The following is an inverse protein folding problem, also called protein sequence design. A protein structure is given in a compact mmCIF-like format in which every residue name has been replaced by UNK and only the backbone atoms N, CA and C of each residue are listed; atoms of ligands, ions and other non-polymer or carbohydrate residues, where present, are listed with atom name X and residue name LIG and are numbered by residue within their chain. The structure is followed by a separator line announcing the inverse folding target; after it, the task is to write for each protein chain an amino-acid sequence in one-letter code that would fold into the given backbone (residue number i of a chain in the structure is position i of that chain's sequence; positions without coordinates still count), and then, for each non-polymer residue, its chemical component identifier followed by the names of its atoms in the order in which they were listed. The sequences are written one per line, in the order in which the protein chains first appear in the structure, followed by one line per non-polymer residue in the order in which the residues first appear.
data_IF_595964730520
#
_entry.id   IF_595964730520
#
_cell.length_a   1.000
_cell.length_b   1.000
_cell.length_c   1.000
_cell.angle_alpha   90.00
_cell.angle_beta   90.00
_cell.angle_gamma   90.00
#
_symmetry.space_group_name_H-M   'P 1'
#
loop_
_entity.id
_entity.type
_entity.pdbx_description
1 polymer ?
#
# COMPACT_ATOMS: atom_id res chain seq x y z
N UNK A 1 32.23 10.74 -8.52
CA UNK A 1 31.68 9.78 -8.29
C UNK A 1 32.39 8.29 -7.87
N UNK A 2 32.47 7.76 -6.92
CA UNK A 2 32.91 6.33 -6.76
C UNK A 2 32.06 5.27 -8.15
N UNK A 3 33.50 4.30 -9.07
CA UNK A 3 33.22 4.05 -10.09
C UNK A 3 32.25 2.85 -9.50
N UNK A 4 31.15 2.51 -9.97
CA UNK A 4 30.31 1.32 -9.63
C UNK A 4 31.21 -0.42 -10.14
N UNK A 5 31.13 -0.82 -8.95
CA UNK A 5 31.59 -2.33 -9.28
C UNK A 5 30.51 -3.60 -10.38
N UNK A 6 30.67 -3.84 -11.75
CA UNK A 6 29.85 -4.99 -12.29
C UNK A 6 30.95 -6.32 -11.84
N UNK A 7 30.36 -7.07 -11.17
CA UNK A 7 30.54 -8.84 -11.65
C UNK A 7 30.60 -9.50 -12.81
N UNK A 8 31.29 -9.85 -13.73
CA UNK A 8 30.83 -10.76 -14.92
C UNK A 8 31.15 -11.71 -14.68
N UNK A 9 30.33 -13.07 -15.02
CA UNK A 9 30.60 -14.16 -14.43
C UNK A 9 29.75 -14.91 -16.14
N UNK A 10 30.85 -15.53 -16.68
CA UNK A 10 30.74 -16.35 -17.74
C UNK A 10 31.89 -17.19 -17.87
N UNK A 11 31.60 -19.00 -18.59
CA UNK A 11 32.78 -19.81 -18.91
C UNK A 11 33.66 -19.38 -20.23
N UNK A 12 33.40 -18.90 -21.10
CA UNK A 12 33.79 -18.74 -22.15
C UNK A 12 34.61 -17.25 -21.85
N UNK A 13 35.98 -17.42 -22.05
CA UNK A 13 37.06 -16.07 -21.57
C UNK A 13 37.29 -15.18 -22.91
N UNK A 14 36.41 -15.34 -23.85
CA UNK A 14 35.93 -14.06 -25.25
C UNK A 14 35.29 -13.87 -24.78
N UNK A 15 34.17 -13.93 -23.71
CA UNK A 15 32.85 -13.53 -23.63
C UNK A 15 32.70 -12.20 -22.17
N UNK A 16 33.89 -12.97 -21.12
CA UNK A 16 34.36 -12.22 -19.99
C UNK A 16 34.79 -11.12 -20.58
N UNK A 17 36.31 -11.12 -22.03
CA UNK A 17 37.18 -10.18 -22.29
C UNK A 17 36.28 -9.04 -22.89
N UNK A 18 35.28 -9.29 -23.92
CA UNK A 18 34.51 -8.61 -24.40
C UNK A 18 33.40 -7.63 -23.40
N UNK A 19 32.81 -8.22 -22.74
CA UNK A 19 32.25 -7.43 -21.60
C UNK A 19 32.97 -6.78 -20.50
N UNK A 20 33.93 -7.47 -20.32
CA UNK A 20 35.10 -6.37 -19.35
C UNK A 20 35.28 -4.85 -20.29
N UNK A 21 35.70 -4.88 -21.39
CA UNK A 21 36.53 -4.01 -22.31
C UNK A 21 35.36 -2.98 -22.47
N UNK A 22 33.79 -3.55 -22.41
CA UNK A 22 32.46 -2.68 -23.17
C UNK A 22 32.40 -1.89 -21.94
N UNK A 23 32.32 -2.54 -20.65
CA UNK A 23 31.88 -1.99 -19.60
C UNK A 23 32.76 -1.21 -18.80
N UNK A 24 34.03 -1.44 -19.18
CA UNK A 24 35.35 -0.42 -18.58
C UNK A 24 35.25 0.84 -19.69
N UNK A 25 35.18 0.64 -20.55
CA UNK A 25 35.00 1.89 -22.01
C UNK A 25 33.56 2.55 -21.26
N UNK A 26 32.58 2.25 -20.79
CA UNK A 26 31.71 2.84 -20.23
C UNK A 26 31.72 3.19 -18.27
N UNK A 27 32.94 3.04 -18.26
CA UNK A 27 33.26 3.75 -17.07
C UNK A 27 32.77 3.04 -15.51
N UNK A 28 32.53 1.71 -15.85
CA UNK A 28 32.61 0.56 -14.38
C UNK A 28 33.53 -0.27 -14.48
N UNK A 29 33.48 0.01 -12.78
CA UNK A 29 34.77 -1.04 -12.06
C UNK A 29 34.58 -2.25 -12.75
N UNK A 30 35.30 -3.18 -13.47
CA UNK A 30 35.21 -4.66 -13.98
C UNK A 30 35.78 -5.67 -13.38
N UNK A 31 34.99 -6.62 -12.15
CA UNK A 31 35.53 -7.67 -12.23
C UNK A 31 34.94 -8.76 -13.10
N UNK A 32 36.04 -10.33 -13.14
CA UNK A 32 35.09 -11.16 -14.18
C UNK A 32 35.67 -12.33 -13.12
N UNK A 33 34.90 -13.41 -13.45
CA UNK A 33 34.46 -14.56 -12.67
C UNK A 33 34.59 -15.76 -13.91
N UNK A 34 34.93 -17.12 -13.64
CA UNK A 34 34.69 -18.30 -14.53
C UNK A 34 33.78 -18.82 -14.34
N UNK A 35 33.49 -19.20 -13.09
CA UNK A 35 32.58 -20.29 -12.75
C UNK A 35 31.34 -19.09 -11.45
N UNK A 36 30.70 -20.21 -10.97
CA UNK A 36 29.53 -19.92 -9.82
C UNK A 36 30.49 -19.86 -8.75
N UNK A 37 31.67 -20.70 -8.27
CA UNK A 37 32.62 -21.10 -7.19
C UNK A 37 32.91 -19.53 -6.97
N UNK A 38 33.92 -19.20 -8.06
CA UNK A 38 34.53 -18.17 -8.02
C UNK A 38 33.75 -17.12 -7.80
N UNK A 39 32.66 -17.06 -8.72
CA UNK A 39 32.04 -15.51 -8.54
C UNK A 39 31.66 -15.45 -6.79
N UNK A 40 31.11 -16.68 -6.00
CA UNK A 40 30.87 -16.27 -4.88
C UNK A 40 31.81 -16.14 -3.89
N UNK A 41 33.29 -16.28 -4.04
CA UNK A 41 34.07 -16.27 -3.18
C UNK A 41 34.23 -14.22 -3.71
N UNK A 42 34.47 -13.80 -4.85
CA UNK A 42 34.25 -12.56 -5.46
C UNK A 42 33.46 -11.95 -4.60
N UNK A 43 32.05 -12.57 -4.33
CA UNK A 43 30.43 -11.40 -4.06
C UNK A 43 30.83 -11.43 -2.96
N UNK A 44 31.17 -12.31 -2.09
CA UNK A 44 31.57 -11.94 -0.57
C UNK A 44 32.68 -11.13 -0.06
N UNK A 45 34.14 -10.58 -0.71
CA UNK A 45 35.08 -9.88 -0.91
C UNK A 45 34.48 -8.71 -1.37
N UNK A 46 34.05 -8.31 -2.84
CA UNK A 46 33.95 -7.24 -3.12
C UNK A 46 32.56 -6.66 -3.25
N UNK A 47 31.54 -6.90 -2.94
CA UNK A 47 30.18 -6.75 -2.86
C UNK A 47 29.68 -5.76 -4.27
N UNK A 48 29.77 -6.64 -5.35
CA UNK A 48 29.67 -6.01 -6.64
C UNK A 48 28.26 -5.09 -6.41
N UNK A 49 28.30 -3.83 -7.04
CA UNK A 49 26.87 -3.09 -7.52
C UNK A 49 26.10 -3.70 -8.13
N UNK A 50 26.87 -4.52 -9.65
CA UNK A 50 25.59 -5.29 -10.33
C UNK A 50 26.26 -6.77 -10.39
N UNK A 51 25.78 -7.67 -10.39
CA UNK A 51 25.81 -9.09 -11.05
C UNK A 51 25.50 -9.70 -12.66
N UNK A 52 26.00 -9.41 -13.50
CA UNK A 52 25.91 -10.42 -15.09
C UNK A 52 26.63 -11.99 -14.41
N UNK A 53 25.66 -12.88 -15.00
CA UNK A 53 26.30 -13.99 -15.09
C UNK A 53 25.34 -14.63 -16.16
N UNK A 54 25.96 -15.69 -16.80
CA UNK A 54 25.43 -16.63 -17.95
C UNK A 54 24.57 -17.15 -17.12
N UNK A 55 23.80 -18.16 -18.07
CA UNK A 55 22.52 -19.32 -17.15
C UNK A 55 23.50 -20.47 -16.99
N UNK A 56 24.03 -20.57 -18.28
CA UNK A 56 24.58 -21.93 -18.51
C UNK A 56 26.31 -21.80 -18.38
N UNK A 57 26.82 -22.23 -17.14
CA UNK A 57 27.93 -22.50 -16.85
C UNK A 57 28.27 -24.04 -16.61
N UNK A 58 29.43 -24.65 -16.61
CA UNK A 58 29.61 -25.73 -15.41
C UNK A 58 30.09 -25.10 -14.04
N UNK A 59 29.23 -26.72 -13.46
CA UNK A 59 29.36 -26.62 -11.97
C UNK A 59 27.86 -25.85 -10.97
N UNK A 60 27.96 -24.93 -11.57
CA UNK A 60 27.02 -24.23 -10.81
C UNK A 60 26.68 -23.41 -11.89
N UNK A 61 25.08 -23.44 -12.65
CA UNK A 61 24.29 -22.81 -13.12
C UNK A 61 24.00 -21.49 -12.82
N UNK A 62 23.56 -19.97 -13.70
CA UNK A 62 23.41 -19.63 -13.25
C UNK A 62 22.07 -19.33 -12.66
N UNK A 63 20.78 -19.75 -12.08
CA UNK A 63 19.88 -20.02 -11.54
C UNK A 63 20.23 -20.41 -10.20
N UNK A 64 20.91 -21.52 -9.64
CA UNK A 64 21.65 -21.90 -8.56
C UNK A 64 22.40 -20.41 -8.32
N UNK A 65 23.08 -20.30 -8.66
CA UNK A 65 23.73 -18.58 -8.27
C UNK A 65 23.19 -17.65 -8.12
N UNK A 66 21.83 -17.58 -8.61
CA UNK A 66 20.58 -16.48 -8.13
C UNK A 66 20.09 -16.63 -7.11
N UNK A 67 19.88 -17.89 -6.89
CA UNK A 67 19.25 -18.51 -5.29
C UNK A 67 20.33 -18.23 -4.37
N UNK A 68 21.71 -18.63 -4.54
CA UNK A 68 22.28 -18.67 -3.54
C UNK A 68 22.29 -16.95 -3.28
N UNK A 69 22.73 -16.33 -4.23
CA UNK A 69 23.01 -14.58 -3.91
C UNK A 69 22.00 -14.07 -2.92
N UNK A 70 20.43 -14.11 -3.31
CA UNK A 70 19.27 -13.95 -2.31
C UNK A 70 19.10 -14.66 -1.34
N UNK A 71 19.55 -15.87 -0.99
CA UNK A 71 19.80 -16.67 -0.11
C UNK A 71 20.58 -16.35 1.17
N UNK A 72 21.95 -15.16 0.60
CA UNK A 72 22.82 -14.99 1.51
C UNK A 72 22.44 -13.62 1.70
N UNK A 73 21.44 -12.85 1.35
CA UNK A 73 20.75 -11.45 1.62
C UNK A 73 21.29 -10.52 1.18
N UNK A 74 21.55 -10.77 0.71
CA UNK A 74 23.14 -9.78 -0.57
C UNK A 74 21.65 -8.86 -1.60
N UNK A 75 21.35 -7.55 -1.63
CA UNK A 75 21.01 -7.34 -1.82
C UNK A 75 21.42 -6.69 -4.01
N UNK A 76 22.64 -7.23 -4.34
CA UNK A 76 23.02 -7.07 -5.51
C UNK A 76 21.93 -7.48 -6.56
N UNK A 77 21.71 -6.46 -7.18
CA UNK A 77 21.00 -6.66 -8.85
C UNK A 77 21.84 -8.18 -9.47
N UNK A 78 21.16 -8.90 -10.10
CA UNK A 78 21.31 -9.80 -10.77
C UNK A 78 20.92 -10.02 -12.44
N UNK A 79 22.20 -9.92 -13.21
CA UNK A 79 21.00 -10.35 -15.02
C UNK A 79 21.46 -11.46 -14.89
N UNK A 80 21.02 -12.32 -15.74
CA UNK A 80 20.67 -13.83 -16.56
C UNK A 80 21.21 -13.17 -18.28
N UNK A 81 22.09 -13.67 -18.42
CA UNK A 81 22.76 -13.84 -19.97
C UNK A 81 22.08 -15.28 -20.50
N UNK A 82 21.67 -15.37 -21.69
CA UNK A 82 21.14 -16.63 -21.92
C UNK A 82 21.34 -16.69 -23.83
N UNK A 83 21.83 -17.88 -24.00
CA UNK A 83 21.76 -17.97 -25.80
C UNK A 83 20.20 -18.90 -26.16
N UNK A 84 19.78 -18.84 -25.14
CA UNK A 84 18.07 -19.53 -25.44
C UNK A 84 17.03 -18.74 -25.01
N UNK A 85 16.61 -17.43 -25.82
CA UNK A 85 15.19 -16.53 -25.15
C UNK A 85 14.41 -17.38 -25.39
N UNK A 86 13.74 -18.86 -24.86
CA UNK A 86 12.37 -19.07 -24.42
C UNK A 86 11.50 -18.21 -23.70
N UNK A 87 9.98 -18.25 -23.56
CA UNK A 87 9.52 -17.67 -22.64
C UNK A 87 9.56 -18.30 -20.93
N UNK A 88 10.10 -19.87 -21.33
CA UNK A 88 9.76 -20.54 -19.74
C UNK A 88 10.80 -19.51 -19.26
N UNK A 89 11.63 -19.69 -19.93
CA UNK A 89 13.46 -19.46 -18.71
C UNK A 89 13.01 -18.14 -18.30
N UNK A 90 12.69 -16.79 -19.27
CA UNK A 90 12.24 -15.59 -18.98
C UNK A 90 11.42 -15.32 -17.92
N UNK A 91 10.28 -16.75 -17.70
CA UNK A 91 9.45 -16.46 -16.25
C UNK A 91 10.17 -17.33 -14.86
N UNK A 92 11.15 -18.37 -15.55
CA UNK A 92 11.81 -19.08 -14.41
C UNK A 92 12.97 -17.83 -13.47
N UNK A 93 13.25 -16.82 -14.81
CA UNK A 93 14.23 -15.78 -14.37
C UNK A 93 13.50 -14.78 -13.14
N UNK A 94 11.98 -14.32 -14.10
CA UNK A 94 11.87 -13.71 -12.78
C UNK A 94 11.12 -14.51 -11.73
N UNK A 95 11.01 -15.15 -11.65
CA UNK A 95 10.02 -15.82 -10.47
C UNK A 95 11.23 -15.89 -9.58
N UNK A 96 12.55 -16.13 -9.43
CA UNK A 96 13.77 -16.72 -8.76
C UNK A 96 14.19 -14.91 -8.25
N UNK A 97 13.81 -14.16 -8.98
CA UNK A 97 13.62 -13.03 -8.89
C UNK A 97 15.29 -12.04 -9.04
N UNK A 98 15.21 -12.55 -10.75
CA UNK A 98 16.87 -11.86 -11.22
C UNK A 98 16.31 -10.31 -11.45
N UNK A 99 16.98 -9.21 -11.42
CA UNK A 99 16.62 -8.17 -11.92
C UNK A 99 16.03 -8.31 -13.55
N UNK A 100 16.90 -8.65 -14.29
CA UNK A 100 16.09 -8.77 -15.50
C UNK A 100 17.21 -9.94 -16.36
N UNK A 101 16.43 -10.02 -17.67
CA UNK A 101 17.55 -11.06 -18.46
C UNK A 101 17.93 -10.49 -19.65
N UNK A 102 18.78 -11.11 -20.85
CA UNK A 102 19.56 -10.65 -21.72
C UNK A 102 19.74 -11.67 -22.20
N UNK A 103 19.25 -11.72 -24.22
CA UNK A 103 19.22 -12.87 -24.87
C UNK A 103 20.16 -12.39 -25.86
N UNK A 104 21.54 -13.69 -25.84
CA UNK A 104 22.72 -13.34 -26.90
C UNK A 104 22.06 -14.14 -28.18
N UNK A 105 22.74 -13.28 -29.18
CA UNK A 105 23.16 -12.19 -28.91
C UNK A 105 22.55 -10.80 -28.84
N UNK A 106 23.15 -9.61 -28.19
CA UNK A 106 22.58 -8.69 -27.83
C UNK A 106 23.15 -7.44 -28.18
N UNK A 107 21.69 -6.64 -28.15
CA UNK A 107 22.51 -5.14 -28.85
C UNK A 107 23.75 -4.19 -27.49
N UNK A 108 24.45 -3.87 -27.77
CA UNK A 108 25.34 -2.86 -26.77
C UNK A 108 24.51 -2.17 -25.98
N UNK A 109 23.66 -0.89 -26.53
CA UNK A 109 23.46 0.17 -25.93
C UNK A 109 22.11 -0.39 -25.34
N UNK A 110 21.41 -1.84 -25.60
CA UNK A 110 20.02 -2.15 -24.77
C UNK A 110 21.14 -2.99 -23.99
N UNK A 111 22.13 -3.37 -23.32
CA UNK A 111 22.53 -4.07 -22.29
C UNK A 111 23.71 -3.23 -21.09
N UNK A 112 23.74 -1.91 -21.75
CA UNK A 112 24.47 -0.58 -21.08
C UNK A 112 23.29 -0.07 -20.58
N UNK A 113 22.34 0.43 -21.24
CA UNK A 113 21.29 0.43 -20.46
C UNK A 113 20.96 -0.58 -19.48
N UNK A 114 20.59 -1.65 -19.34
CA UNK A 114 20.23 -2.94 -18.35
C UNK A 114 21.36 -2.45 -17.54
N UNK A 115 22.46 -2.43 -17.98
CA UNK A 115 23.45 -2.10 -16.32
C UNK A 115 23.09 -1.36 -15.84
N UNK A 116 22.73 -0.17 -16.39
CA UNK A 116 22.98 1.50 -15.42
C UNK A 116 21.56 1.12 -15.11
N UNK A 117 20.79 0.99 -15.42
CA UNK A 117 19.47 0.53 -14.67
C UNK A 117 19.26 -0.45 -13.17
N UNK A 118 20.08 -1.49 -13.54
CA UNK A 118 20.88 -2.66 -12.54
C UNK A 118 21.53 -2.10 -10.89
N UNK A 119 22.56 -0.62 -11.74
CA UNK A 119 23.13 -0.29 -10.67
C UNK A 119 23.06 1.00 -10.17
N UNK A 120 21.82 1.60 -11.10
CA UNK A 120 21.01 2.45 -9.95
C UNK A 120 19.36 1.23 -9.24
N UNK A 121 19.26 0.62 -9.36
CA UNK A 121 18.40 -0.08 -8.14
C UNK A 121 19.41 -0.09 -6.80
N UNK A 122 20.92 -0.44 -7.07
CA UNK A 122 21.57 -0.44 -5.72
C UNK A 122 21.67 0.06 -5.17
N UNK A 123 21.84 1.83 -6.60
CA UNK A 123 21.82 3.12 -5.00
C UNK A 123 20.20 3.00 -4.49
N UNK A 124 18.76 2.70 -4.83
CA UNK A 124 17.60 2.51 -4.49
C UNK A 124 17.56 1.85 -3.44
N UNK A 125 18.48 1.04 -3.05
CA UNK A 125 18.47 -0.36 -1.81
C UNK A 125 19.48 0.68 -0.88
N UNK A 126 20.88 0.85 -1.49
CA UNK A 126 22.00 1.73 -0.57
C UNK A 126 21.70 2.81 -0.70
N UNK A 127 20.37 3.59 -0.84
CA UNK A 127 19.87 4.58 -0.39
C UNK A 127 19.12 4.83 0.35
N UNK A 128 18.85 3.64 0.86
CA UNK A 128 17.95 3.57 2.37
C UNK A 128 18.74 3.47 3.48
N UNK A 129 19.52 4.46 3.17
CA UNK A 129 20.59 5.13 4.01
C UNK A 129 19.67 6.35 4.42
N UNK A 130 18.53 6.61 4.92
CA UNK A 130 17.31 7.71 5.20
C UNK A 130 17.76 8.41 5.07
N UNK A 131 18.41 9.67 3.97
CA UNK A 131 18.47 10.97 3.86
C UNK A 131 19.28 11.03 2.48
N UNK A 132 18.91 12.50 1.97
CA UNK A 132 19.21 13.20 1.01
C UNK A 132 18.85 12.49 -0.62
N UNK A 133 18.16 11.65 -1.44
CA UNK A 133 17.17 12.41 -2.42
C UNK A 133 16.31 13.54 -2.33
N UNK A 134 16.55 14.33 -2.31
CA UNK A 134 15.57 15.96 -2.65
C UNK A 134 14.56 15.29 -3.87
N UNK A 135 13.47 14.47 -3.46
CA UNK A 135 12.58 14.27 -3.93
C UNK A 135 11.67 15.47 -4.67
N UNK A 136 12.10 15.35 -6.44
CA UNK A 136 11.43 15.97 -7.21
C UNK A 136 9.84 16.21 -6.45
N UNK A 137 9.63 17.65 -6.43
CA UNK A 137 8.27 17.79 -5.92
C UNK A 137 7.18 17.17 -6.92
N UNK A 138 6.69 15.97 -6.13
CA UNK A 138 5.63 14.89 -7.27
C UNK A 138 6.05 13.59 -7.64
N UNK A 139 6.95 12.98 -6.90
CA UNK A 139 7.69 12.15 -6.83
C UNK A 139 7.12 11.08 -6.11
N UNK A 140 5.65 10.04 -6.53
CA UNK A 140 4.70 9.62 -5.28
C UNK A 140 4.84 8.46 -5.77
N UNK A 141 5.51 7.72 -4.20
CA UNK A 141 6.13 6.36 -4.23
C UNK A 141 5.28 5.38 -3.46
N UNK A 142 4.62 4.49 -4.65
CA UNK A 142 3.92 3.47 -4.38
C UNK A 142 4.28 2.80 -4.21
N UNK A 143 4.20 2.20 -2.51
CA UNK A 143 5.11 0.77 -2.30
C UNK A 143 4.60 -0.51 -2.44
N UNK A 144 5.02 -1.38 -2.79
CA UNK A 144 4.62 -2.92 -2.91
C UNK A 144 5.16 -3.72 -4.19
N UNK A 145 4.96 -4.75 -3.93
CA UNK A 145 5.99 -5.56 -4.93
C UNK A 145 5.21 -6.90 -6.09
N UNK A 146 4.11 -7.08 -4.89
CA UNK A 146 3.29 -8.00 -5.00
C UNK A 146 2.72 -8.36 -6.55
N UNK A 147 2.29 -9.29 -7.11
CA UNK A 147 1.63 -9.55 -8.72
C UNK A 147 0.70 -8.75 -8.77
N UNK A 148 0.02 -8.32 -8.00
CA UNK A 148 -1.59 -7.87 -7.57
C UNK A 148 -1.27 -5.91 -8.45
N UNK A 149 -0.01 -5.77 -7.03
CA UNK A 149 0.34 -4.36 -7.86
C UNK A 149 0.97 -3.94 -8.85
N UNK A 150 1.88 -5.23 -9.50
CA UNK A 150 2.38 -5.31 -10.62
C UNK A 150 1.37 -4.89 -11.73
N UNK A 151 0.40 -5.25 -11.62
CA UNK A 151 -0.83 -5.33 -12.90
C UNK A 151 -1.16 -3.72 -12.63
N UNK A 152 -1.67 -3.11 -11.29
CA UNK A 152 -1.58 -1.58 -11.14
C UNK A 152 -0.80 -0.83 -11.89
N UNK A 153 0.67 -1.10 -11.54
CA UNK A 153 1.55 -0.26 -12.27
C UNK A 153 1.40 -0.36 -13.76
N UNK A 154 1.38 -1.63 -14.20
CA UNK A 154 1.09 -1.36 -15.85
C UNK A 154 -0.24 -0.78 -16.24
N UNK A 155 -1.20 -0.87 -15.43
CA UNK A 155 -2.49 -0.22 -15.87
C UNK A 155 -1.86 1.26 -15.50
N UNK A 156 -1.56 1.83 -15.10
CA UNK A 156 -1.20 3.03 -14.57
C UNK A 156 -0.14 3.74 -15.64
N UNK A 157 1.09 2.69 -16.48
CA UNK A 157 1.55 3.22 -17.10
C UNK A 157 0.65 3.38 -18.55
N UNK A 158 -0.16 2.49 -18.57
CA UNK A 158 -0.95 2.67 -19.60
C UNK A 158 -1.93 3.68 -20.18
N UNK A 159 -2.51 3.71 -19.04
CA UNK A 159 -3.36 5.26 -18.78
C UNK A 159 -2.44 6.78 -18.54
N UNK A 160 -1.21 6.80 -17.77
CA UNK A 160 -0.76 7.87 -17.76
C UNK A 160 -0.65 8.79 -19.36
N UNK A 161 -0.45 8.80 -20.16
CA UNK A 161 -0.67 9.38 -21.40
C UNK A 161 -2.10 10.02 -22.03
N UNK A 162 -2.89 8.86 -21.52
CA UNK A 162 -3.99 9.04 -21.82
C UNK A 162 -4.94 10.40 -21.34
N UNK A 163 -5.85 10.81 -22.13
CA UNK A 163 -6.86 11.97 -21.67
C UNK A 163 -7.91 11.11 -21.07
N UNK A 164 -8.36 9.89 -21.20
CA UNK A 164 -9.69 9.29 -20.60
C UNK A 164 -9.98 9.13 -19.34
N UNK A 165 -11.07 9.55 -18.77
CA UNK A 165 -11.65 9.02 -17.14
C UNK A 165 -10.77 7.98 -16.89
N UNK A 166 -10.24 7.93 -15.74
CA UNK A 166 -9.46 7.25 -14.87
C UNK A 166 -10.78 6.33 -13.94
N UNK A 167 -11.57 5.70 -13.23
CA UNK A 167 -12.30 5.30 -12.28
C UNK A 167 -10.93 4.59 -11.44
N UNK A 168 -11.17 4.70 -10.41
CA UNK A 168 -10.28 4.11 -9.40
C UNK A 168 -11.17 3.01 -8.09
N UNK A 169 -11.19 1.84 -7.95
CA UNK A 169 -11.88 1.28 -7.01
C UNK A 169 -11.00 0.83 -6.04
N UNK A 170 -10.99 0.34 -4.81
CA UNK A 170 -10.87 -0.11 -4.00
C UNK A 170 -11.15 0.70 -2.54
N UNK A 171 -10.92 -0.70 -1.41
CA UNK A 171 -11.52 -0.21 0.22
C UNK A 171 -11.26 1.21 0.18
N UNK A 172 -11.46 1.49 1.92
CA UNK A 172 -10.62 2.65 2.30
C UNK A 172 -9.95 2.48 2.94
N UNK A 173 -8.53 3.16 2.92
CA UNK A 173 -7.21 2.48 3.05
C UNK A 173 -6.37 2.03 2.44
N UNK A 174 -6.82 1.81 0.92
CA UNK A 174 -5.84 1.00 -0.47
C UNK A 174 -4.55 1.61 -0.73
N UNK A 175 -4.95 3.42 -0.73
CA UNK A 175 -4.01 4.09 -1.50
C UNK A 175 -4.76 4.51 -2.92
N UNK A 176 -5.70 4.44 -3.21
CA UNK A 176 -6.30 5.28 -4.20
C UNK A 176 -6.00 6.75 -4.70
N UNK A 177 -5.53 7.42 -4.07
CA UNK A 177 -5.25 9.11 -3.66
C UNK A 177 -4.01 9.09 -4.39
N UNK A 178 -2.87 8.07 -3.70
CA UNK A 178 -1.32 7.63 -4.28
C UNK A 178 -1.75 7.29 -6.04
N UNK A 179 -2.13 6.27 -6.01
CA UNK A 179 -2.64 6.28 -7.68
C UNK A 179 -3.16 7.27 -8.55
N UNK A 180 -3.97 8.08 -7.92
CA UNK A 180 -4.43 8.70 -8.89
C UNK A 180 -3.20 9.88 -9.17
N UNK A 181 -2.40 10.25 -8.02
CA UNK A 181 -1.24 10.88 -8.11
C UNK A 181 -0.05 10.59 -9.23
N UNK A 182 0.20 9.30 -8.62
CA UNK A 182 0.86 8.43 -9.95
C UNK A 182 0.54 8.53 -11.58
N UNK A 183 -0.59 8.20 -11.63
CA UNK A 183 -1.06 8.76 -13.26
C UNK A 183 -0.66 10.49 -13.93
N UNK A 184 -1.01 11.12 -12.56
CA UNK A 184 -0.61 12.47 -12.90
C UNK A 184 0.62 12.90 -13.55
N UNK A 185 1.28 12.52 -12.12
CA UNK A 185 3.04 12.69 -12.39
C UNK A 185 3.45 11.64 -13.18
N UNK A 186 3.01 10.80 -13.94
CA UNK A 186 3.23 9.97 -15.01
C UNK A 186 2.95 10.88 -16.27
N UNK A 187 2.19 11.39 -16.45
CA UNK A 187 1.48 12.10 -17.74
C UNK A 187 1.94 12.97 -18.05
N UNK A 188 1.52 13.26 -19.51
CA UNK A 188 1.89 14.76 -20.58
C UNK A 188 1.83 16.01 -19.76
N UNK A 189 0.44 15.62 -18.76
CA UNK A 189 0.37 17.18 -17.35
C UNK A 189 1.00 16.69 -16.39
N UNK A 190 1.95 16.06 -16.48
CA UNK A 190 2.63 16.09 -14.89
C UNK A 190 3.37 16.92 -14.54
N UNK A 191 3.52 18.60 -15.16
CA UNK A 191 3.62 19.86 -14.91
C UNK A 191 2.93 20.61 -14.73
N UNK A 192 1.72 20.60 -15.19
CA UNK A 192 -0.24 21.71 -14.70
C UNK A 192 -0.67 21.28 -13.42
N UNK A 193 -1.88 21.96 -13.09
CA UNK A 193 -2.58 21.46 -11.52
C UNK A 193 -2.92 20.00 -11.66
N UNK A 194 -2.66 19.78 -10.14
CA UNK A 194 -3.41 18.45 -9.45
C UNK A 194 -4.04 19.07 -8.58
N UNK A 195 -5.89 19.06 -8.85
CA UNK A 195 -6.64 19.90 -8.37
C UNK A 195 -7.40 18.50 -7.48
N UNK A 196 -7.03 18.27 -6.37
CA UNK A 196 -7.94 17.51 -5.39
C UNK A 196 -9.17 18.13 -5.00
N UNK A 197 -10.31 17.13 -4.94
CA UNK A 197 -11.26 17.23 -4.19
C UNK A 197 -12.08 16.28 -3.09
N UNK A 198 -12.73 15.89 -1.85
CA UNK A 198 -12.99 14.82 -1.87
C UNK A 198 -14.72 14.97 -1.38
N UNK A 199 -15.40 14.20 -2.07
CA UNK A 199 -16.50 14.37 -2.04
C UNK A 199 -17.34 14.49 -0.64
N UNK A 200 -16.87 13.34 0.23
CA UNK A 200 -17.62 12.94 1.54
C UNK A 200 -17.75 13.82 2.22
N UNK A 201 -16.39 14.99 2.42
CA UNK A 201 -16.66 15.97 3.43
C UNK A 201 -17.24 17.18 3.21
N UNK A 202 -17.98 17.12 2.52
CA UNK A 202 -18.05 18.59 2.18
C UNK A 202 -20.33 18.51 2.09
N UNK A 203 -20.76 19.60 3.24
CA UNK A 203 -22.22 19.33 2.23
C UNK A 203 -22.67 19.73 0.90
N UNK A 204 -23.85 18.71 0.74
CA UNK A 204 -23.79 19.31 -0.85
C UNK A 204 -23.88 20.45 -1.99
N UNK A 205 -24.17 21.67 -0.89
CA UNK A 205 -24.14 23.11 -1.55
C UNK A 205 -22.76 23.57 -1.25
N UNK A 206 -21.95 23.19 -0.77
CA UNK A 206 -20.64 24.00 -0.33
C UNK A 206 -19.86 22.91 -1.29
N UNK A 207 -20.15 21.37 -1.83
CA UNK A 207 -19.70 20.69 -2.89
C UNK A 207 -19.63 21.51 -4.19
N UNK A 208 -21.01 22.13 -4.70
CA UNK A 208 -21.33 22.67 -5.66
C UNK A 208 -20.47 23.81 -5.70
N UNK A 209 -20.97 24.58 -5.38
CA UNK A 209 -19.52 26.15 -5.23
C UNK A 209 -18.31 25.73 -4.76
N UNK A 210 -17.87 24.80 -4.41
CA UNK A 210 -16.47 24.52 -4.25
C UNK A 210 -15.75 24.12 -6.19
N UNK A 211 -16.51 23.38 -6.60
CA UNK A 211 -16.46 22.36 -7.75
C UNK A 211 -16.52 23.51 -8.94
N UNK A 212 -17.45 24.60 -9.03
CA UNK A 212 -18.19 25.02 -9.83
C UNK A 212 -18.08 27.23 -9.95
N UNK A 213 -17.79 27.20 -8.57
CA UNK A 213 -17.32 28.31 -8.05
C UNK A 213 -19.03 29.12 -7.90
N UNK A 214 -18.95 30.26 -7.65
CA UNK A 214 -19.79 31.46 -7.66
C UNK A 214 -19.74 32.64 -7.81
N UNK A 215 -20.96 33.08 -8.40
CA UNK A 215 -20.81 34.52 -8.42
C UNK A 215 -21.54 35.38 -7.38
N UNK A 216 -21.18 36.91 -7.16
CA UNK A 216 -21.49 37.79 -6.55
C UNK A 216 -22.81 37.62 -5.92
N UNK A 217 -23.36 37.19 -4.97
CA UNK A 217 -25.01 37.04 -4.48
C UNK A 217 -25.95 35.66 -4.87
N UNK A 218 -24.86 34.93 -5.29
CA UNK A 218 -25.28 33.87 -5.69
C UNK A 218 -26.30 33.06 -4.49
N UNK A 219 -26.27 33.00 -3.25
CA UNK A 219 -26.43 33.10 -1.82
C UNK A 219 -26.41 34.11 -1.03
N UNK A 220 -27.21 33.43 0.44
CA UNK A 220 -26.96 34.59 0.98
C UNK A 220 -25.14 34.16 2.12
N UNK A 221 -24.83 35.24 2.35
CA UNK A 221 -23.02 35.17 2.34
C UNK A 221 -22.35 35.36 1.12
N UNK A 222 -22.66 35.13 -0.35
CA UNK A 222 -21.94 35.22 -1.45
C UNK A 222 -21.20 37.43 -1.20
N UNK A 223 -20.41 37.76 -0.49
CA UNK A 223 -20.15 39.03 -0.66
C UNK A 223 -19.19 39.11 -2.42
N UNK A 224 -18.67 38.22 -2.64
CA UNK A 224 -17.46 38.73 -3.45
C UNK A 224 -17.80 36.95 -4.59
N UNK A 225 -17.42 37.19 -6.02
CA UNK A 225 -17.52 35.73 -6.73
C UNK A 225 -16.00 35.33 -6.08
N UNK A 226 -16.33 34.08 -6.21
CA UNK A 226 -15.01 32.58 -6.16
C UNK A 226 -15.00 31.95 -7.29
N UNK A 227 -13.81 31.36 -7.54
CA UNK A 227 -13.42 30.95 -8.58
C UNK A 227 -13.85 29.04 -8.17
N UNK A 228 -13.87 28.27 -9.03
CA UNK A 228 -14.22 26.81 -8.91
C UNK A 228 -12.85 26.20 -8.60
N UNK A 229 -12.77 24.76 -8.65
CA UNK A 229 -11.84 24.22 -8.79
C UNK A 229 -12.10 23.48 -10.04
N UNK A 230 -13.40 23.81 -10.92
CA UNK A 230 -12.68 23.08 -12.75
C UNK A 230 -11.80 23.98 -13.41
N UNK A 231 -12.08 25.10 -12.89
CA UNK A 231 -11.27 26.64 -13.38
C UNK A 231 -9.73 26.28 -12.53
N UNK A 232 -9.80 26.22 -11.69
CA UNK A 232 -7.92 25.80 -10.97
C UNK A 232 -7.15 24.82 -11.46
N UNK A 233 -8.23 23.63 -12.10
CA UNK A 233 -7.91 22.38 -12.95
C UNK A 233 -7.71 22.42 -14.38
N UNK A 234 -7.85 23.81 -14.79
CA UNK A 234 -7.71 24.36 -16.57
C UNK A 234 -6.17 23.24 -17.11
N UNK A 235 -6.48 22.84 -17.83
CA UNK A 235 -4.87 22.09 -18.55
C UNK A 235 -4.45 21.36 -17.46
N UNK A 236 -4.84 20.64 -16.42
CA UNK A 236 -4.59 20.22 -15.57
C UNK A 236 -5.42 18.62 -15.09
N UNK A 237 -5.11 18.42 -13.81
CA UNK A 237 -6.50 16.91 -13.93
C UNK A 237 -7.00 17.43 -12.53
N UNK A 238 -8.09 17.08 -12.40
CA UNK A 238 -8.91 16.84 -11.28
C UNK A 238 -9.57 15.50 -10.96
N UNK A 239 -9.03 15.36 -9.48
CA UNK A 239 -9.33 14.09 -8.65
C UNK A 239 -10.32 14.53 -7.84
N UNK A 240 -11.21 13.30 -8.47
CA UNK A 240 -12.48 13.34 -7.06
C UNK A 240 -12.22 12.04 -6.40
N UNK A 241 -12.53 12.61 -5.02
CA UNK A 241 -12.05 11.04 -3.98
C UNK A 241 -12.99 11.14 -3.43
N UNK A 242 -13.82 9.77 -3.10
CA UNK A 242 -15.37 9.37 -3.00
C UNK A 242 -16.24 10.12 -4.02
N UNK A 243 -16.35 9.50 -5.02
CA UNK A 243 -17.20 9.84 -6.22
C UNK A 243 -18.81 9.23 -6.03
N UNK A 244 -18.84 8.36 -5.46
CA UNK A 244 -19.74 7.62 -4.61
C UNK A 244 -20.43 8.23 -3.87
N UNK A 245 -20.50 9.53 -2.71
CA UNK A 245 -21.37 10.06 -2.13
C UNK A 245 -21.83 11.57 -2.35
N UNK A 246 -21.77 11.76 -3.95
CA UNK A 246 -22.42 13.15 -4.42
C UNK A 246 -23.82 12.68 -4.81
N UNK A 247 -24.84 13.77 -4.55
CA UNK A 247 -25.83 14.33 -4.73
C UNK A 247 -26.41 13.50 -6.04
N UNK A 248 -27.65 13.55 -6.49
CA UNK A 248 -28.31 13.16 -7.76
C UNK A 248 -28.18 14.41 -8.90
N UNK A 249 -28.16 15.53 -8.10
CA UNK A 249 -28.33 16.97 -8.43
C UNK A 249 -27.01 17.29 -8.68
N UNK A 250 -25.61 16.82 -8.29
CA UNK A 250 -24.43 17.72 -8.27
C UNK A 250 -24.06 16.28 -9.13
N UNK A 251 -24.76 14.83 -9.52
CA UNK A 251 -24.11 13.97 -10.56
C UNK A 251 -24.51 14.61 -11.94
N UNK A 252 -25.72 15.37 -12.03
CA UNK A 252 -26.11 16.08 -13.38
C UNK A 252 -25.57 16.80 -13.60
N UNK A 253 -25.01 18.18 -12.97
CA UNK A 253 -24.04 19.16 -12.93
C UNK A 253 -22.73 18.87 -13.81
N UNK A 254 -22.15 17.22 -13.07
CA UNK A 254 -20.95 16.93 -13.03
C UNK A 254 -20.55 16.20 -14.16
N UNK A 255 -21.96 15.53 -14.97
CA UNK A 255 -22.11 15.27 -16.12
C UNK A 255 -21.87 16.06 -17.09
N UNK A 256 -22.75 17.08 -17.08
CA UNK A 256 -22.45 17.99 -18.18
C UNK A 256 -21.02 18.49 -18.33
N UNK A 257 -20.61 18.96 -17.49
CA UNK A 257 -18.88 19.25 -17.13
C UNK A 257 -17.95 18.58 -17.97
N UNK A 258 -18.46 17.21 -17.68
CA UNK A 258 -17.47 15.64 -18.60
C UNK A 258 -17.61 15.94 -19.93
N UNK A 259 -19.16 15.88 -20.47
CA UNK A 259 -19.42 15.84 -21.74
C UNK A 259 -19.50 16.90 -22.44
N UNK A 260 -19.42 17.96 -21.81
CA UNK A 260 -19.61 19.17 -22.65
C UNK A 260 -18.16 20.34 -22.77
N UNK A 261 -17.44 19.13 -21.39
CA UNK A 261 -16.26 20.39 -21.24
C UNK A 261 -16.61 21.96 -20.60
N UNK A 262 -17.37 22.04 -20.43
CA UNK A 262 -18.24 23.30 -20.04
C UNK A 262 -19.25 23.48 -18.44
N UNK A 263 -19.01 24.52 -17.72
CA UNK A 263 -20.16 24.47 -16.82
C UNK A 263 -20.52 26.16 -16.52
N UNK A 264 -21.67 26.50 -15.63
CA UNK A 264 -21.63 27.20 -15.10
C UNK A 264 -21.47 27.70 -13.75
N UNK A 265 -21.12 28.77 -13.02
CA UNK A 265 -20.98 29.15 -11.68
C UNK A 265 -22.21 29.12 -11.26
N UNK A 266 -22.42 29.10 -10.23
CA UNK A 266 -23.49 29.21 -9.40
C UNK A 266 -23.91 30.87 -8.88
N UNK A 267 -25.31 30.77 -9.48
CA UNK A 267 -25.87 31.99 -9.88
C UNK A 267 -25.26 32.59 -10.75
N UNK A 268 -24.52 32.01 -11.65
CA UNK A 268 -24.17 33.12 -13.06
C UNK A 268 -24.57 32.06 -14.21
N UNK A 269 -24.81 33.17 -15.16
CA UNK A 269 -25.45 32.83 -16.20
C UNK A 269 -23.91 32.48 -17.38
N UNK A 270 -22.80 33.13 -16.76
CA UNK A 270 -22.03 33.00 -18.06
C UNK A 270 -21.17 31.75 -18.33
N UNK A 271 -20.97 30.63 -19.17
CA UNK A 271 -20.60 29.39 -19.72
C UNK A 271 -19.36 29.36 -19.95
N UNK A 272 -18.40 28.90 -18.62
CA UNK A 272 -17.22 28.49 -18.91
C UNK A 272 -16.21 27.49 -19.67
N UNK A 273 -16.16 27.66 -20.49
CA UNK A 273 -14.97 26.22 -21.08
C UNK A 273 -13.65 26.04 -19.97
N UNK A 274 -13.64 24.46 -20.03
CA UNK A 274 -12.47 24.17 -19.16
C UNK A 274 -11.77 22.88 -19.92
N UNK A 275 -10.43 22.70 -19.85
CA UNK A 275 -9.84 20.93 -20.56
C UNK A 275 -9.04 20.14 -19.16
N UNK A 276 -10.16 19.56 -19.00
CA UNK A 276 -9.66 18.98 -17.56
C UNK A 276 -9.98 17.42 -18.02
N UNK A 277 -8.71 17.16 -17.14
CA UNK A 277 -8.29 15.53 -16.94
C UNK A 277 -9.33 14.82 -16.33
N UNK A 278 -9.74 13.97 -15.91
CA UNK A 278 -10.98 13.28 -15.01
C UNK A 278 -10.25 12.06 -14.17
N UNK A 279 -10.00 12.32 -12.85
CA UNK A 279 -9.57 11.04 -12.49
C UNK A 279 -10.89 10.49 -10.93
N UNK A 280 -11.57 9.63 -10.98
CA UNK A 280 -12.38 9.45 -9.77
C UNK A 280 -12.22 8.50 -8.64
N UNK A 281 -12.15 8.66 -7.71
CA UNK A 281 -12.22 7.19 -7.01
C UNK A 281 -13.34 7.00 -6.01
N UNK A 282 -13.37 5.77 -5.51
CA UNK A 282 -14.51 5.28 -4.66
C UNK A 282 -14.52 4.09 -4.39
N UNK A 283 -14.99 3.80 -2.89
CA UNK A 283 -14.51 2.89 -1.84
C UNK A 283 -16.15 1.76 -2.32
N UNK A 284 -17.14 2.48 -3.14
CA UNK A 284 -18.46 2.02 -3.06
C UNK A 284 -18.83 1.23 -4.50
N UNK A 285 -19.09 0.01 -4.56
CA UNK A 285 -19.89 -0.77 -5.55
C UNK A 285 -20.82 -0.20 -6.58
N UNK A 286 -20.10 1.31 -7.55
CA UNK A 286 -21.02 1.97 -8.28
C UNK A 286 -22.23 1.81 -9.19
N UNK A 287 -21.96 -0.11 -9.57
CA UNK A 287 -23.12 -0.64 -10.60
C UNK A 287 -24.07 -0.98 -9.37
N UNK A 288 -24.03 -1.11 -8.27
CA UNK A 288 -24.78 -1.36 -7.54
C UNK A 288 -25.86 -0.49 -7.04
N UNK A 289 -24.82 0.94 -6.82
CA UNK A 289 -25.51 2.29 -6.36
C UNK A 289 -26.36 2.69 -8.03
N UNK A 290 -25.58 2.39 -8.85
CA UNK A 290 -26.55 2.79 -10.20
C UNK A 290 -28.44 1.77 -10.14
N UNK A 291 -28.55 0.28 -9.92
CA UNK A 291 -29.85 -0.36 -9.43
C UNK A 291 -30.43 0.32 -8.19
N UNK A 292 -29.49 0.62 -7.16
CA UNK A 292 -30.48 1.49 -6.46
C UNK A 292 -31.02 2.63 -6.04
N UNK A 293 -30.54 3.17 -7.37
CA UNK A 293 -31.28 4.78 -7.65
C UNK A 293 -30.04 5.53 -7.24
N UNK A 294 -29.10 6.00 -6.69
CA UNK A 294 -28.29 6.61 -5.48
C UNK A 294 -27.32 6.63 -6.41
N UNK A 295 -26.88 6.59 -7.48
CA UNK A 295 -26.17 7.21 -8.59
C UNK A 295 -26.53 7.41 -10.04
N UNK A 296 -26.20 8.10 -10.90
CA UNK A 296 -26.69 7.92 -12.76
C UNK A 296 -26.13 7.03 -13.36
N UNK A 297 -26.65 6.26 -13.79
CA UNK A 297 -26.53 5.44 -15.13
C UNK A 297 -25.42 6.18 -16.13
N UNK A 298 -25.63 7.24 -16.50
CA UNK A 298 -24.97 8.33 -17.62
C UNK A 298 -23.52 8.64 -17.25
N UNK A 299 -23.63 8.82 -16.16
CA UNK A 299 -22.60 9.62 -15.13
C UNK A 299 -21.75 8.57 -14.98
N UNK A 300 -22.17 7.11 -14.51
CA UNK A 300 -21.45 6.16 -14.32
C UNK A 300 -20.95 5.57 -15.45
N UNK A 301 -21.01 5.43 -16.76
CA UNK A 301 -20.61 5.18 -18.43
C UNK A 301 -19.59 6.54 -18.53
N UNK A 302 -19.72 7.17 -18.11
CA UNK A 302 -18.69 8.79 -18.97
C UNK A 302 -17.62 8.52 -17.63
N UNK A 303 -17.63 8.09 -16.04
CA UNK A 303 -16.69 7.62 -15.20
C UNK A 303 -16.05 6.56 -15.82
N UNK A 304 -16.81 5.36 -15.65
CA UNK A 304 -16.43 4.25 -16.06
C UNK A 304 -15.28 3.81 -17.34
N UNK A 305 -14.40 4.72 -18.03
CA UNK A 305 -13.76 4.48 -19.63
C UNK A 305 -12.78 3.57 -19.16
N UNK A 306 -11.60 3.85 -18.06
CA UNK A 306 -10.58 2.47 -17.41
C UNK A 306 -10.78 2.60 -16.07
N UNK A 307 -10.73 1.45 -15.59
CA UNK A 307 -11.01 1.02 -14.43
C UNK A 307 -9.53 0.43 -13.81
N UNK A 308 -9.46 1.03 -12.49
CA UNK A 308 -7.95 0.24 -12.03
C UNK A 308 -8.72 0.05 -11.00
N UNK A 309 -8.86 -1.38 -10.17
CA UNK A 309 -9.18 -2.18 -9.04
C UNK A 309 -8.19 -2.27 -8.12
N UNK A 310 -8.07 -1.13 -7.20
CA UNK A 310 -6.38 -1.69 -6.17
C UNK A 310 -6.90 -2.81 -5.41
N UNK A 311 -6.70 -4.00 -5.07
CA UNK A 311 -6.40 -4.90 -4.55
C UNK A 311 -6.10 -4.65 -2.73
N UNK A 312 -7.24 -5.28 -1.83
CA UNK A 312 -7.29 -4.95 -0.49
C UNK A 312 -5.68 -5.63 0.03
N UNK A 313 -5.26 -5.27 1.14
CA UNK A 313 -4.23 -5.45 1.87
C UNK A 313 -4.44 -7.08 2.13
N UNK A 314 -5.15 -7.64 2.08
CA UNK A 314 -5.37 -8.65 2.87
C UNK A 314 -5.27 -9.92 1.32
N UNK A 315 -5.01 -9.37 0.25
CA UNK A 315 -5.05 -9.81 -1.31
C UNK A 315 -3.79 -9.98 -1.40
N UNK A 316 -2.67 -9.36 -0.66
CA UNK A 316 -1.41 -8.61 -1.44
C UNK A 316 -0.57 -8.49 -0.10
N UNK A 317 -0.70 -9.61 0.79
CA UNK A 317 0.12 -9.58 1.96
C UNK A 317 1.54 -9.64 2.17
N UNK A 318 2.34 -10.14 0.88
CA UNK A 318 3.44 -10.00 0.25
C UNK A 318 3.79 -8.81 0.42
N UNK A 319 3.47 -7.33 0.53
CA UNK A 319 3.83 -6.31 0.70
C UNK A 319 3.83 -5.88 2.05
N UNK A 320 3.03 -6.47 2.84
CA UNK A 320 3.22 -5.98 4.31
C UNK A 320 4.42 -5.64 5.07
N UNK A 321 5.78 -6.78 4.68
CA UNK A 321 7.00 -6.20 5.06
C UNK A 321 7.51 -4.97 4.84
N UNK A 322 7.63 -5.10 3.69
CA UNK A 322 7.65 -3.54 2.73
C UNK A 322 7.25 -2.48 2.83
N UNK A 323 5.98 -2.14 3.64
CA UNK A 323 5.05 -1.08 3.86
C UNK A 323 5.65 -0.92 5.39
N UNK A 324 5.86 -1.73 6.40
CA UNK A 324 6.13 -2.16 7.80
C UNK A 324 7.85 -1.25 7.49
N UNK A 325 8.49 -1.68 6.94
CA UNK A 325 9.76 -0.92 6.96
C UNK A 325 9.92 0.85 6.49
N UNK A 326 8.78 0.66 5.64
CA UNK A 326 8.81 1.77 5.01
C UNK A 326 7.88 2.65 6.07
N UNK A 327 7.28 2.42 6.76
CA UNK A 327 6.69 3.26 7.98
C UNK A 327 7.58 3.32 9.26
N UNK A 328 7.87 2.18 9.45
CA UNK A 328 8.91 2.30 10.22
C UNK A 328 9.86 3.44 10.14
N UNK A 329 10.55 2.81 9.01
CA UNK A 329 11.47 4.54 8.83
C UNK A 329 11.40 5.35 8.45
N UNK A 330 10.15 5.97 8.36
CA UNK A 330 9.56 7.07 8.14
C UNK A 330 9.26 7.57 9.67
N UNK A 331 8.60 6.68 10.86
CA UNK A 331 8.40 7.71 12.34
C UNK A 331 9.36 7.66 12.85
N UNK A 332 10.29 6.39 12.40
CA UNK A 332 12.23 7.01 13.40
C UNK A 332 12.67 7.80 13.13
N UNK A 333 12.31 8.53 12.10
CA UNK A 333 12.94 9.59 11.80
C UNK A 333 12.06 10.98 12.42
N UNK A 334 10.37 10.71 12.37
CA UNK A 334 9.61 11.97 12.74
C UNK A 334 9.92 11.81 14.59
N UNK A 335 9.80 11.07 15.14
CA UNK A 335 9.81 10.62 16.56
C UNK A 335 11.00 10.74 17.14
N UNK A 336 12.11 10.74 16.40
CA UNK A 336 13.51 10.33 16.55
C UNK A 336 14.10 9.49 17.51
N UNK A 337 13.49 8.17 17.06
CA UNK A 337 13.21 7.17 17.57
C UNK A 337 14.39 6.13 16.64
N UNK A 338 14.82 5.05 17.52
CA UNK A 338 15.40 3.94 17.05
C UNK A 338 14.92 2.61 16.90
N UNK A 339 13.95 2.37 16.39
CA UNK A 339 13.61 0.63 16.44
C UNK A 339 13.96 0.57 14.70
N UNK A 340 14.70 -0.66 15.71
CA UNK A 340 15.43 -1.52 14.32
C UNK A 340 14.20 -2.23 13.53
N UNK A 341 13.48 -3.00 14.31
CA UNK A 341 12.33 -3.56 13.19
C UNK A 341 11.40 -4.58 14.38
N UNK A 342 10.44 -5.37 13.59
CA UNK A 342 9.42 -6.01 14.71
C UNK A 342 10.36 -7.22 14.95
N UNK A 343 9.74 -7.90 16.19
CA UNK A 343 10.05 -9.27 16.04
C UNK A 343 9.26 -10.27 14.97
N UNK A 344 10.08 -11.63 15.07
CA UNK A 344 9.67 -12.66 14.04
C UNK A 344 8.15 -13.05 14.78
N UNK A 345 7.39 -12.76 16.01
CA UNK A 345 6.00 -13.37 16.38
C UNK A 345 5.19 -12.17 15.97
N UNK A 346 6.05 -10.68 16.08
CA UNK A 346 5.32 -9.40 15.62
C UNK A 346 5.08 -9.23 14.33
N UNK A 347 5.82 -9.93 13.51
CA UNK A 347 5.85 -10.08 11.89
C UNK A 347 4.88 -11.04 11.31
N UNK A 348 4.80 -12.05 12.26
CA UNK A 348 3.48 -13.23 11.75
C UNK A 348 2.30 -13.02 12.33
N UNK A 349 1.96 -11.87 13.48
CA UNK A 349 0.98 -11.28 14.08
C UNK A 349 0.77 -10.36 12.80
N UNK A 350 1.48 -9.27 12.34
CA UNK A 350 1.05 -8.35 11.40
C UNK A 350 0.87 -9.04 10.02
N UNK A 351 1.46 -10.26 9.26
CA UNK A 351 0.96 -11.31 8.22
C UNK A 351 -0.28 -11.56 8.23
N UNK A 352 -0.76 -12.25 9.47
CA UNK A 352 -1.62 -12.82 9.48
C UNK A 352 -2.99 -11.85 9.86
N UNK A 353 -3.08 -11.22 10.33
CA UNK A 353 -4.00 -9.99 10.45
C UNK A 353 -4.56 -9.73 8.86
N UNK A 354 -6.04 -9.45 8.68
CA UNK A 354 -6.89 -8.75 7.58
C UNK A 354 -6.82 -7.70 7.06
N UNK A 355 -6.55 -6.63 7.93
CA UNK A 355 -6.40 -5.65 8.02
C UNK A 355 -7.95 -4.74 7.13
N UNK A 356 -8.97 -4.40 7.31
CA UNK A 356 -9.97 -4.13 7.35
C UNK A 356 -9.53 -2.39 7.04
N UNK A 357 -9.11 -1.67 7.44
CA UNK A 357 -8.17 -0.55 7.04
C UNK A 357 -7.26 -0.65 6.41
N UNK A 358 -6.61 -1.15 5.85
CA UNK A 358 -5.86 -1.63 4.68
C UNK A 358 -4.80 -0.85 5.30
N UNK A 359 -3.77 -0.26 4.41
CA UNK A 359 -2.55 0.43 4.72
C UNK A 359 -2.40 1.36 5.40
N UNK A 360 -3.67 2.33 5.36
CA UNK A 360 -3.97 3.08 6.53
C UNK A 360 -4.03 2.77 7.92
N UNK A 361 -4.69 1.68 8.05
CA UNK A 361 -4.97 0.99 9.29
C UNK A 361 -3.29 0.30 9.75
N UNK A 362 -2.29 0.12 8.80
CA UNK A 362 -1.03 -0.48 8.85
C UNK A 362 -0.16 0.42 9.42
N UNK A 363 -0.54 1.67 8.53
CA UNK A 363 0.22 2.95 8.51
C UNK A 363 0.09 3.61 10.42
N UNK A 364 -1.07 3.29 11.08
CA UNK A 364 -1.41 3.65 12.18
C UNK A 364 -1.04 2.64 13.32
N UNK A 365 -1.27 1.59 12.73
CA UNK A 365 -0.42 0.44 13.67
C UNK A 365 0.99 0.96 14.01
N UNK A 366 2.20 0.52 12.83
CA UNK A 366 2.82 0.98 13.02
C UNK A 366 3.88 2.47 13.57
N UNK A 367 2.88 3.78 13.51
CA UNK A 367 2.98 4.69 13.65
C UNK A 367 2.98 4.73 15.37
N UNK A 368 1.93 4.03 16.11
CA UNK A 368 1.64 3.99 17.19
C UNK A 368 2.60 2.62 18.16
N UNK A 369 3.09 1.92 17.44
CA UNK A 369 4.11 0.15 17.74
C UNK A 369 5.28 1.56 17.94
N UNK A 370 5.90 2.29 17.25
CA UNK A 370 7.12 3.09 16.93
C UNK A 370 6.89 3.70 18.19
N UNK A 371 5.77 4.29 18.60
CA UNK A 371 6.06 5.45 19.65
C UNK A 371 5.77 4.58 20.97
N UNK A 372 5.08 3.82 21.58
CA UNK A 372 5.04 2.60 22.68
C UNK A 372 6.07 1.97 22.57
N UNK A 373 7.07 2.11 21.49
CA UNK A 373 8.43 1.10 21.81
C UNK A 373 9.04 1.57 23.03
N UNK A 374 9.31 0.10 23.79
CA UNK A 374 10.07 0.21 25.22
C UNK A 374 12.10 -0.03 24.80
N UNK A 375 12.06 -0.63 23.64
CA UNK A 375 13.58 -1.07 22.83
C UNK A 375 13.60 -0.44 21.55
N UNK A 376 14.68 -1.41 20.70
CA UNK A 376 15.11 -1.48 19.73
C UNK A 376 14.54 -2.24 18.57
N UNK A 377 13.79 -3.06 19.25
CA UNK A 377 12.11 -4.06 18.63
C UNK A 377 11.30 -4.35 18.90
N UNK A 378 10.46 -4.21 18.39
CA UNK A 378 8.86 -4.03 18.77
C UNK A 378 8.54 -5.59 18.80
N UNK A 379 7.71 -5.80 19.76
CA UNK A 379 7.02 -6.95 20.62
C UNK A 379 5.78 -7.34 19.93
N UNK A 380 5.25 -8.43 19.73
CA UNK A 380 3.67 -8.43 20.29
C UNK A 380 3.04 -7.50 21.04
N UNK A 381 3.23 -7.00 22.10
CA UNK A 381 2.88 -6.45 23.51
C UNK A 381 2.38 -4.88 23.23
N UNK A 382 3.45 -4.42 21.95
CA UNK A 382 3.45 -3.24 21.60
C UNK A 382 2.85 -2.91 20.42
N UNK A 383 2.00 -3.66 19.97
CA UNK A 383 1.19 -4.18 19.11
C UNK A 383 -0.39 -3.64 19.61
N UNK A 384 -1.11 -3.10 18.83
CA UNK A 384 -2.98 -3.33 19.35
C UNK A 384 -3.40 -3.46 18.10
N UNK A 385 -3.93 -4.63 17.47
CA UNK A 385 -5.04 -4.79 16.23
C UNK A 385 -5.98 -4.30 16.73
N UNK A 386 -7.08 -3.94 15.30
CA UNK A 386 -8.32 -3.66 15.78
C UNK A 386 -9.07 -4.95 16.11
N UNK A 387 -10.02 -5.67 17.14
CA UNK A 387 -10.66 -6.42 17.29
C UNK A 387 -9.86 -7.75 18.16
N UNK A 388 -8.40 -7.18 18.49
CA UNK A 388 -7.50 -8.07 19.49
C UNK A 388 -8.12 -6.82 20.63
N UNK A 389 -9.76 -7.20 21.57
CA UNK A 389 -9.99 -7.13 22.28
C UNK A 389 -8.98 -8.21 23.63
N UNK A 390 -8.08 -7.56 23.82
CA UNK A 390 -6.87 -8.07 24.48
C UNK A 390 -7.66 -9.35 24.91
N UNK A 391 -7.01 -10.65 24.95
CA UNK A 391 -7.70 -11.50 25.43
C UNK A 391 -7.17 -11.53 27.00
N UNK A 392 -7.12 -10.28 28.23
CA UNK A 392 -7.52 -9.93 29.34
C UNK A 392 -9.20 -10.55 29.27
N UNK A 393 -8.70 -12.04 29.74
CA UNK A 393 -10.00 -13.12 30.88
C UNK A 393 -10.74 -11.83 31.14
N UNK A 394 -11.60 -11.22 30.53
CA UNK A 394 -12.63 -11.04 30.85
C UNK A 394 -14.22 -11.49 30.18
N UNK A 395 -15.19 -11.82 31.29
CA UNK A 395 -16.26 -12.63 30.33
C UNK A 395 -17.08 -12.03 29.03
N UNK A 396 -17.58 -13.39 28.74
CA UNK A 396 -18.91 -12.67 27.56
C UNK A 396 -20.09 -12.17 28.53
N UNK A 397 -20.34 -10.72 28.04
CA UNK A 397 -21.91 -10.52 28.06
C UNK A 397 -21.93 -9.85 26.55
N UNK A 398 -22.98 -10.14 26.04
CA UNK A 398 -23.23 -10.26 24.29
C UNK A 398 -23.72 -8.37 24.37
N UNK A 399 -23.39 -7.81 23.64
CA UNK A 399 -23.69 -6.12 23.06
C UNK A 399 -25.04 -6.50 22.45
N UNK A 400 -25.71 -6.80 23.18
CA UNK A 400 -27.27 -7.10 22.17
C UNK A 400 -28.38 -7.17 23.13
N UNK A 401 -28.84 -6.19 24.91
CA UNK A 401 -29.79 -5.73 25.32
C UNK A 401 -29.62 -4.70 26.18
N UNK A 402 -30.23 -3.42 25.14
CA UNK A 402 -30.36 -2.49 26.42
C UNK A 402 -32.00 -2.30 26.66
N UNK A 403 -31.83 -1.66 27.80
CA UNK A 403 -32.79 -1.61 28.85
C UNK A 403 -33.44 -2.67 29.90
N UNK A 404 -32.44 -3.46 30.21
CA UNK A 404 -32.54 -4.60 31.44
C UNK A 404 -32.88 -3.35 32.95
N UNK A 405 -33.48 -3.17 33.73
CA UNK A 405 -33.36 -3.29 35.26
C UNK A 405 -32.46 -3.20 36.02
N UNK A 406 -32.10 -2.26 36.38
CA UNK A 406 -30.49 -2.37 37.45
C UNK A 406 -30.01 -3.86 38.17
N UNK A 407 -31.47 -4.54 38.84
CA UNK A 407 -31.89 -5.63 39.65
C UNK A 407 -31.33 -6.73 38.77
N UNK A 408 -32.24 -6.63 37.30
CA UNK A 408 -31.37 -7.76 36.55
C UNK A 408 -30.32 -8.13 36.15
N UNK A 409 -29.45 -6.79 36.14
CA UNK A 409 -28.32 -6.54 35.58
C UNK A 409 -27.11 -7.17 36.77
N UNK A 410 -27.05 -6.66 38.33
CA UNK A 410 -26.81 -7.10 39.12
C UNK A 410 -27.17 -8.72 39.43
N UNK A 411 -28.18 -9.33 39.36
CA UNK A 411 -28.31 -10.46 39.41
C UNK A 411 -27.39 -11.65 38.28
N UNK A 412 -27.74 -10.83 37.16
CA UNK A 412 -26.42 -11.77 35.98
C UNK A 412 -24.84 -11.78 36.22
N UNK A 413 -24.99 -10.69 36.64
CA UNK A 413 -22.73 -10.58 37.28
C UNK A 413 -23.07 -11.41 38.44
N UNK A 414 -23.98 -11.59 39.54
CA UNK A 414 -23.82 -12.00 40.61
C UNK A 414 -23.82 -13.67 40.34
N UNK A 415 -24.66 -13.79 39.12
CA UNK A 415 -24.93 -15.81 39.13
C UNK A 415 -23.78 -15.97 38.48
N UNK A 416 -23.27 -15.27 37.10
CA UNK A 416 -21.94 -15.25 36.43
C UNK A 416 -21.15 -15.63 37.74
N UNK A 417 -20.65 -14.73 38.42
CA UNK A 417 -19.40 -14.53 39.77
C UNK A 417 -19.40 -15.93 40.40
N UNK A 418 -21.12 -16.36 40.70
CA UNK A 418 -21.44 -17.39 41.43
C UNK A 418 -21.02 -19.05 40.79
N UNK A 419 -21.36 -19.06 39.77
CA UNK A 419 -21.20 -19.93 38.82
C UNK A 419 -19.76 -20.56 38.54
N UNK A 420 -18.74 -19.49 38.21
CA UNK A 420 -17.01 -19.61 37.80
C UNK A 420 -16.71 -20.13 39.58
N UNK A 421 -17.12 -19.49 40.25
CA UNK A 421 -16.34 -19.71 41.81
C UNK A 421 -17.05 -21.26 41.95
N UNK A 422 -17.49 -21.50 41.47
CA UNK A 422 -18.36 -22.98 41.69
C UNK A 422 -17.71 -24.18 40.60
N UNK A 423 -17.20 -23.83 39.46
CA UNK A 423 -16.39 -24.18 37.97
C UNK A 423 -15.00 -24.34 38.85
N UNK A 424 -14.43 -23.13 38.86
CA UNK A 424 -13.04 -23.54 39.43
C UNK A 424 -12.63 -23.86 40.15
N UNK A 425 -13.53 -24.07 41.29
CA UNK A 425 -13.64 -25.16 42.55
C UNK A 425 -14.21 -26.56 42.49
N UNK A 426 -14.25 -27.09 41.20
CA UNK A 426 -14.95 -28.27 40.59
C UNK A 426 -16.06 -28.85 41.76
N UNK A 427 -16.84 -27.45 42.13
CA UNK A 427 -18.36 -27.51 42.12
C UNK A 427 -18.22 -27.76 44.03
N UNK A 428 -17.29 -27.41 44.93
CA UNK A 428 -17.03 -27.72 46.01
C UNK A 428 -17.48 -26.49 46.76
N UNK A 429 -19.11 -26.43 47.11
CA UNK A 429 -19.78 -25.44 47.25
C UNK A 429 -18.84 -24.74 49.02
N UNK A 430 -18.18 -24.97 49.63
CA UNK A 430 -17.67 -25.02 50.82
C UNK A 430 -16.03 -23.95 49.86
N UNK A 431 -15.38 -24.01 49.45
CA UNK A 431 -14.26 -22.99 48.72
C UNK A 431 -14.65 -22.42 47.82
N UNK A 432 -15.25 -22.37 47.27
CA UNK A 432 -16.19 -21.69 46.12
C UNK A 432 -16.86 -20.29 47.31
N UNK A 433 -17.48 -20.57 48.34
CA UNK A 433 -17.94 -19.31 48.99
C UNK A 433 -16.35 -19.03 50.04
N UNK A 434 -15.60 -19.19 49.82
CA UNK A 434 -14.31 -18.92 50.78
C UNK A 434 -13.68 -18.02 49.56
N UNK A 435 -13.48 -18.76 48.07
CA UNK A 435 -12.98 -17.53 47.34
C UNK A 435 -13.85 -16.48 46.45
N UNK A 436 -15.23 -16.28 47.00
CA UNK A 436 -16.07 -15.53 46.78
C UNK A 436 -16.06 -14.53 48.02
N UNK A 437 -15.99 -14.61 49.42
CA UNK A 437 -15.09 -14.08 50.37
C UNK A 437 -16.62 -14.28 51.54
N UNK A 438 -17.90 -14.81 50.92
CA UNK A 438 -18.84 -14.86 51.72
C UNK A 438 -19.05 -16.36 52.44
N UNK A 439 -19.65 -16.41 53.05
CA UNK A 439 -20.55 -17.69 54.16
C UNK A 439 -21.18 -18.42 53.23
N UNK A 440 -21.13 -19.83 53.30
CA UNK A 440 -21.56 -20.84 52.73
C UNK A 440 -23.22 -20.87 52.88
N UNK A 441 -23.81 -20.42 54.13
CA UNK A 441 -25.25 -19.67 53.87
C UNK A 441 -25.43 -19.15 53.10
N UNK A 442 -25.10 -18.03 52.84
CA UNK A 442 -25.33 -17.14 51.86
C UNK A 442 -24.85 -17.45 50.54
N UNK A 443 -23.76 -18.26 50.53
CA UNK A 443 -23.91 -18.47 48.99
C UNK A 443 -25.08 -19.54 48.40
N UNK A 444 -25.29 -20.28 49.34
CA UNK A 444 -26.94 -21.20 49.10
C UNK A 444 -27.93 -20.57 48.79
N UNK A 445 -27.91 -19.33 49.66
CA UNK A 445 -29.21 -18.97 49.51
C UNK A 445 -29.87 -17.97 48.33
N UNK A 446 -28.06 -17.22 47.57
CA UNK A 446 -27.36 -16.67 46.34
C UNK A 446 -28.31 -17.51 45.38
N UNK A 447 -27.41 -19.27 45.32
CA UNK A 447 -27.39 -20.31 44.26
C UNK A 447 -29.40 -20.41 44.10
N UNK A 448 -29.64 -20.42 44.74
CA UNK A 448 -31.54 -20.83 45.31
C UNK A 448 -32.29 -19.64 44.82
N UNK A 449 -31.80 -18.16 44.88
CA UNK A 449 -32.85 -16.97 44.65
C UNK A 449 -32.05 -16.78 42.96
N UNK A 450 -30.82 -17.27 42.00
CA UNK A 450 -30.41 -17.22 41.21
C UNK A 450 -30.52 -18.41 40.11
N UNK A 451 -31.20 -19.57 41.04
CA UNK A 451 -31.66 -20.47 40.04
C UNK A 451 -30.49 -21.39 39.43
N UNK A 452 -29.64 -21.84 40.42
CA UNK A 452 -28.31 -22.37 40.14
C UNK A 452 -28.53 -23.58 41.06
N UNK A 453 -28.22 -24.90 40.11
CA UNK A 453 -28.26 -26.27 40.97
C UNK A 453 -27.20 -26.78 41.46
#
# INVERSE_FOLDING_TARGET
MAQKLVLVVDDEESVRQFLYDVLTDANYRVETAVDGRECLEKLMKLKPDVLVTDIRMPEKDGFSLLEQVKSSGLNTPVILMTAFGTTEVAIRAMKLGAFDYIVKPFDLDEFLNLVQRAAAQTETVAAFRPEDQAAEPGAVNIIGNSPAMQAVYKDIGRVADSNATVLIQGESGTGKELVARAIHYNSSRRNKPFIKINCANLPDSLLESELFGYEKGAFTGASSSKVGKFELAHEGTIFFDEIGEISLATQAKLLRAIQEKEFDRVGGTATIKVDVRILAATNRKLKQSVMEGGFREDLFFRLNVVNIVIPPLRERKEDIPLLVAHFLSKYNKEFNRQVKGFSEEATKMLMSYDWPGNVRELENVVERAVIMARGSVIVPEDIELAGEEKKQTFMPGNPGEQNLPLKQIVADVERQAILRALEENNWCRTTAARALGINRRSLYAKMKELGIE
#
